data_IF_609409786105
#
_entry.id   IF_609409786105
#
_cell.length_a   1.000
_cell.length_b   1.000
_cell.length_c   1.000
_cell.angle_alpha   90.00
_cell.angle_beta   90.00
_cell.angle_gamma   90.00
#
_symmetry.space_group_name_H-M   'P 1'
#
loop_
_entity.id
_entity.type
_entity.pdbx_description
1 polymer ?
#
# COMPACT_ATOMS: atom_id res chain seq x y z
N UNK A 1 0.30 7.23 -21.88
CA UNK A 1 1.27 6.16 -22.55
C UNK A 1 1.89 5.25 -21.85
N UNK A 2 0.97 4.11 -21.53
CA UNK A 2 1.82 2.97 -20.78
C UNK A 2 2.57 1.95 -21.91
N UNK A 3 3.48 2.49 -21.75
CA UNK A 3 5.12 1.88 -22.44
C UNK A 3 5.17 0.39 -22.13
N UNK A 4 4.88 -0.83 -22.78
CA UNK A 4 4.70 -1.98 -21.77
C UNK A 4 6.07 -2.15 -21.94
N UNK A 5 6.55 -1.89 -20.86
CA UNK A 5 8.23 -2.54 -20.18
C UNK A 5 7.32 -3.94 -18.88
N UNK A 6 7.61 -5.19 -19.75
CA UNK A 6 7.23 -6.34 -19.45
C UNK A 6 7.72 -6.64 -17.78
N UNK A 7 6.68 -6.50 -17.03
CA UNK A 7 6.76 -6.45 -15.58
C UNK A 7 7.26 -8.15 -15.71
N UNK A 8 8.31 -8.75 -14.82
CA UNK A 8 9.33 -9.39 -14.62
C UNK A 8 8.57 -11.05 -14.07
N UNK A 9 7.91 -11.47 -15.23
CA UNK A 9 7.00 -12.47 -14.72
C UNK A 9 7.15 -13.02 -12.81
N UNK A 10 5.99 -12.98 -12.66
CA UNK A 10 6.09 -13.47 -11.39
C UNK A 10 5.42 -15.23 -11.45
N UNK A 11 6.52 -15.71 -12.36
CA UNK A 11 6.14 -17.00 -12.78
C UNK A 11 7.58 -18.08 -11.95
N UNK A 12 7.33 -18.87 -11.36
CA UNK A 12 8.03 -20.09 -11.27
C UNK A 12 7.93 -21.18 -11.23
N UNK A 13 8.83 -22.21 -11.62
CA UNK A 13 8.86 -23.62 -11.59
C UNK A 13 7.89 -23.87 -10.58
N UNK A 14 6.93 -25.32 -10.89
CA UNK A 14 5.86 -25.29 -10.10
C UNK A 14 6.36 -26.39 -8.49
N UNK A 15 7.79 -27.12 -9.18
CA UNK A 15 8.38 -27.82 -7.82
C UNK A 15 9.01 -27.02 -7.11
N UNK A 16 8.90 -25.42 -7.01
CA UNK A 16 9.63 -24.10 -5.71
C UNK A 16 8.77 -24.03 -5.24
N UNK A 17 7.49 -24.51 -5.74
CA UNK A 17 5.92 -23.39 -4.92
C UNK A 17 4.91 -23.93 -4.77
N UNK A 18 4.57 -25.53 -4.95
CA UNK A 18 3.88 -26.11 -4.84
C UNK A 18 3.46 -26.26 -3.21
N UNK A 19 2.60 -26.29 -2.45
CA UNK A 19 2.01 -26.85 -1.07
C UNK A 19 2.95 -25.67 -0.29
N UNK A 20 3.18 -24.38 -0.74
CA UNK A 20 4.01 -23.31 0.29
C UNK A 20 3.38 -22.10 -0.13
N UNK A 21 3.58 -21.47 1.36
CA UNK A 21 3.01 -19.88 1.78
C UNK A 21 3.92 -19.14 1.37
N UNK A 22 3.80 -18.44 0.51
CA UNK A 22 4.30 -17.42 0.31
C UNK A 22 3.96 -15.85 0.42
N UNK A 23 4.69 -14.61 0.76
CA UNK A 23 3.75 -13.37 1.23
C UNK A 23 4.93 -12.59 -0.26
N UNK A 24 4.15 -11.19 -0.50
CA UNK A 24 4.20 -10.34 -1.55
C UNK A 24 4.85 -9.40 -1.26
N UNK A 25 5.82 -8.39 -1.49
CA UNK A 25 5.54 -7.49 -0.67
C UNK A 25 7.32 -6.89 -0.69
N UNK A 26 8.31 -5.82 -0.67
CA UNK A 26 9.19 -5.27 -0.79
C UNK A 26 9.66 -5.92 0.57
N UNK A 27 11.03 -6.16 1.01
CA UNK A 27 11.70 -5.98 2.23
C UNK A 27 11.75 -5.06 3.39
N UNK A 28 10.97 -5.35 4.19
CA UNK A 28 10.94 -4.59 5.62
C UNK A 28 11.79 -3.18 5.58
N UNK A 29 11.35 -1.59 5.69
CA UNK A 29 11.80 -1.12 6.05
C UNK A 29 11.65 -0.05 7.04
N UNK A 30 11.72 1.15 7.44
CA UNK A 30 11.53 1.84 8.35
C UNK A 30 10.47 2.97 7.79
N UNK A 31 9.22 2.54 7.86
CA UNK A 31 8.37 3.35 7.25
C UNK A 31 8.56 5.30 7.50
N UNK A 32 9.47 5.48 8.83
CA UNK A 32 9.52 7.16 8.97
C UNK A 32 11.26 7.42 7.89
N UNK A 33 11.80 6.60 7.48
CA UNK A 33 12.67 7.34 6.41
C UNK A 33 11.95 7.33 5.49
N UNK A 34 11.04 6.61 4.61
CA UNK A 34 10.10 6.83 3.47
C UNK A 34 9.22 7.86 3.31
N UNK A 35 8.13 8.09 4.50
CA UNK A 35 7.83 9.28 4.23
C UNK A 35 8.85 10.56 4.73
N UNK A 36 9.52 10.60 5.06
CA UNK A 36 10.89 11.65 5.43
C UNK A 36 10.93 11.88 4.06
N UNK A 37 11.25 10.90 3.28
CA UNK A 37 12.07 11.08 1.53
C UNK A 37 10.59 11.62 0.78
N UNK A 38 9.45 10.97 0.90
CA UNK A 38 8.56 11.25 0.51
C UNK A 38 8.21 13.01 0.58
N UNK A 39 8.16 13.31 1.80
CA UNK A 39 7.25 14.59 2.26
C UNK A 39 8.69 15.84 1.48
N UNK A 40 10.04 15.75 1.66
CA UNK A 40 11.02 15.84 1.35
C UNK A 40 11.17 16.27 -0.31
N UNK A 41 10.89 15.41 -1.23
CA UNK A 41 10.88 15.24 -2.85
C UNK A 41 8.93 15.46 -2.82
N UNK A 42 8.30 15.94 -2.49
CA UNK A 42 7.08 16.26 -2.54
C UNK A 42 7.10 17.87 -2.58
N UNK A 43 6.90 18.00 -1.69
CA UNK A 43 7.39 19.66 -1.15
C UNK A 43 8.17 20.22 -0.41
N UNK A 44 9.39 19.97 -0.65
CA UNK A 44 10.43 20.17 0.28
C UNK A 44 10.88 20.78 1.86
N UNK A 45 9.92 19.94 2.35
CA UNK A 45 9.99 20.05 3.85
C UNK A 45 10.07 18.57 4.64
N UNK A 46 10.92 18.64 5.46
CA UNK A 46 10.14 17.87 6.50
C UNK A 46 9.29 17.43 6.96
N UNK A 47 8.64 15.94 7.69
CA UNK A 47 7.56 15.72 7.96
C UNK A 47 7.74 16.70 9.83
N UNK A 48 5.99 16.52 10.00
CA UNK A 48 5.72 17.40 11.06
C UNK A 48 4.95 16.26 12.00
N UNK A 49 5.98 15.70 12.83
CA UNK A 49 5.61 15.04 14.15
C UNK A 49 4.67 15.53 15.19
N UNK A 50 3.63 14.91 15.55
CA UNK A 50 2.54 15.31 16.92
C UNK A 50 2.83 13.69 17.81
N UNK A 51 2.67 14.34 18.37
CA UNK A 51 2.53 13.21 20.17
C UNK A 51 1.91 11.90 19.89
N UNK A 52 1.90 11.03 20.42
CA UNK A 52 1.22 9.61 19.86
C UNK A 52 -0.24 9.69 20.48
N UNK A 53 0.14 10.47 21.83
CA UNK A 53 -1.47 10.30 22.88
C UNK A 53 -2.54 11.33 21.62
N UNK A 54 -1.75 12.37 21.61
CA UNK A 54 -2.95 13.17 20.60
C UNK A 54 -3.58 12.24 19.86
N UNK A 55 -3.03 11.80 19.01
CA UNK A 55 -3.34 10.80 17.63
C UNK A 55 -4.34 9.69 18.36
N UNK A 56 -4.03 8.94 19.70
CA UNK A 56 -5.02 8.28 20.66
C UNK A 56 -6.19 9.13 20.54
N UNK A 57 -6.09 9.94 21.32
CA UNK A 57 -7.13 10.69 21.68
C UNK A 57 -8.44 10.96 20.10
N UNK A 58 -7.82 11.67 19.36
CA UNK A 58 -8.44 11.68 17.80
C UNK A 58 -9.13 10.08 17.53
N UNK A 59 -7.94 9.51 17.92
CA UNK A 59 -8.83 7.57 17.10
C UNK A 59 -9.87 7.09 18.40
N UNK A 60 -10.42 7.51 19.81
CA UNK A 60 -11.11 7.35 20.33
C UNK A 60 -12.75 8.31 19.78
N UNK A 61 -12.16 9.91 19.26
CA UNK A 61 -13.11 9.94 19.01
C UNK A 61 -13.43 9.91 17.59
N UNK A 62 -12.96 9.43 16.57
CA UNK A 62 -12.96 8.48 15.71
C UNK A 62 -14.36 7.33 15.70
N UNK A 63 -13.94 6.67 17.01
CA UNK A 63 -14.50 5.74 16.83
C UNK A 63 -16.20 5.54 17.43
N UNK A 64 -16.09 6.94 18.53
CA UNK A 64 -17.91 7.57 18.36
C UNK A 64 -19.09 8.18 17.44
N UNK A 65 -17.41 8.81 16.62
CA UNK A 65 -18.33 9.02 14.94
C UNK A 65 -18.30 8.38 14.32
N UNK A 66 -17.47 6.77 13.97
CA UNK A 66 -17.99 5.62 13.30
C UNK A 66 -19.20 4.74 13.84
N UNK A 67 -19.77 5.13 15.32
CA UNK A 67 -20.79 4.82 15.84
C UNK A 67 -22.32 5.33 15.37
N UNK A 68 -21.74 6.60 15.11
CA UNK A 68 -22.89 7.79 14.39
C UNK A 68 -22.93 7.87 13.01
N UNK A 69 -22.06 6.86 12.27
CA UNK A 69 -22.20 6.50 11.00
C UNK A 69 -21.73 8.02 10.35
N UNK A 70 -20.76 8.67 10.65
CA UNK A 70 -20.07 9.97 9.94
C UNK A 70 -18.51 9.69 9.90
N UNK A 71 -18.25 9.54 8.73
CA UNK A 71 -16.85 9.48 7.88
C UNK A 71 -15.54 10.07 8.89
N UNK A 72 -14.82 9.46 9.08
CA UNK A 72 -14.03 10.41 9.89
C UNK A 72 -12.25 9.43 9.69
N UNK A 73 -11.13 10.19 9.61
CA UNK A 73 -10.05 9.45 8.50
C UNK A 73 -9.29 8.76 10.09
N UNK A 74 -9.65 9.03 11.51
CA UNK A 74 -8.90 7.82 12.27
C UNK A 74 -9.77 7.47 13.52
N UNK A 75 -9.22 5.91 13.26
CA UNK A 75 -10.31 5.27 14.52
C UNK A 75 -9.11 4.44 15.47
N UNK A 76 -9.79 3.85 16.60
CA UNK A 76 -8.60 2.91 17.32
C UNK A 76 -8.19 2.01 16.37
N UNK A 77 -8.81 1.35 15.37
CA UNK A 77 -8.73 0.41 14.77
C UNK A 77 -7.22 0.42 13.64
N UNK A 78 -7.75 1.68 13.15
CA UNK A 78 -6.69 2.30 12.07
C UNK A 78 -5.61 2.91 12.61
N UNK A 79 -5.68 3.12 13.99
CA UNK A 79 -4.76 3.91 14.96
C UNK A 79 -3.27 3.01 15.26
N UNK A 80 -3.95 1.12 15.54
CA UNK A 80 -3.07 0.18 15.81
C UNK A 80 -2.75 -0.12 14.62
N UNK A 81 -3.70 -0.20 13.58
CA UNK A 81 -2.74 -1.03 12.29
C UNK A 81 -1.84 0.38 11.82
N UNK A 82 -1.53 0.81 12.18
CA UNK A 82 -0.29 2.09 11.75
C UNK A 82 0.91 1.99 12.75
N UNK A 83 0.55 1.81 13.82
CA UNK A 83 1.36 2.13 15.17
C UNK A 83 1.89 -0.06 14.97
N UNK A 84 1.80 -0.51 14.36
CA UNK A 84 1.85 -2.26 15.09
C UNK A 84 2.84 -1.98 13.57
N UNK A 85 4.30 -2.77 14.10
CA UNK A 85 5.28 -3.15 13.00
C UNK A 85 4.53 -4.69 12.40
N UNK A 86 4.31 -5.17 11.02
CA UNK A 86 4.12 -5.90 9.98
C UNK A 86 5.21 -6.36 9.39
N UNK A 87 6.30 -7.15 10.29
CA UNK A 87 7.26 -8.09 9.51
C UNK A 87 6.67 -9.15 8.72
N UNK A 88 6.96 -9.38 7.95
CA UNK A 88 6.31 -10.59 6.66
C UNK A 88 7.53 -11.09 6.04
N UNK A 89 7.56 -12.73 6.53
CA UNK A 89 8.85 -13.26 6.01
C UNK A 89 8.86 -13.64 4.64
N UNK A 90 9.14 -12.55 3.70
CA UNK A 90 9.18 -12.53 2.34
C UNK A 90 10.78 -13.60 1.82
N UNK A 91 11.44 -14.30 2.81
CA UNK A 91 12.63 -14.52 2.53
C UNK A 91 12.42 -16.04 1.50
N UNK A 92 11.36 -16.53 1.63
CA UNK A 92 10.76 -17.60 0.75
C UNK A 92 10.68 -17.08 -1.00
N UNK A 93 9.91 -15.83 -0.76
CA UNK A 93 9.63 -15.16 -2.46
C UNK A 93 10.76 -14.23 -3.09
N UNK A 94 12.21 -13.67 -2.03
CA UNK A 94 12.92 -13.13 -2.43
C UNK A 94 14.48 -14.23 -3.09
N UNK A 95 13.83 -15.74 -2.32
CA UNK A 95 14.66 -16.99 -2.93
C UNK A 95 14.41 -17.46 -4.15
N UNK A 96 13.03 -17.57 -4.51
CA UNK A 96 11.90 -18.08 -5.24
C UNK A 96 12.17 -17.07 -6.79
N UNK A 97 11.82 -15.90 -6.37
CA UNK A 97 11.87 -15.17 -7.51
C UNK A 97 12.81 -13.78 -7.94
N UNK A 98 14.20 -13.74 -6.73
CA UNK A 98 14.60 -12.81 -6.49
C UNK A 98 14.26 -11.04 -5.87
N UNK A 99 15.42 -10.04 -5.62
CA UNK A 99 14.43 -9.20 -4.72
C UNK A 99 14.08 -8.17 -5.83
N UNK A 100 13.34 -7.53 -5.19
CA UNK A 100 13.14 -6.37 -6.16
C UNK A 100 13.64 -6.01 -6.55
N UNK A 101 13.56 -5.48 -8.04
CA UNK A 101 14.23 -4.75 -8.99
C UNK A 101 14.06 -3.06 -8.90
N UNK A 102 13.23 -2.72 -7.89
CA UNK A 102 13.43 -1.22 -7.97
C UNK A 102 13.45 -0.83 -5.91
N UNK A 103 14.19 -0.07 -6.18
CA UNK A 103 14.72 0.93 -4.91
C UNK A 103 14.09 2.26 -4.49
N UNK A 104 13.74 2.36 -2.90
CA UNK A 104 13.08 2.96 -2.36
C UNK A 104 12.91 4.33 -3.60
N UNK A 105 14.26 5.09 -3.68
CA UNK A 105 14.27 6.41 -4.17
C UNK A 105 13.65 6.41 -5.73
N UNK A 106 13.65 5.00 -6.73
CA UNK A 106 13.12 4.93 -7.61
C UNK A 106 11.36 5.04 -7.33
N UNK A 107 11.01 4.26 -6.32
CA UNK A 107 9.46 4.59 -5.96
C UNK A 107 9.08 5.62 -5.22
N UNK A 108 9.87 6.75 -4.91
CA UNK A 108 9.47 7.87 -4.21
C UNK A 108 9.58 8.66 -5.67
N UNK A 109 10.25 8.79 -6.57
CA UNK A 109 10.69 9.64 -7.91
C UNK A 109 9.09 9.40 -8.65
N UNK A 110 9.03 7.85 -8.64
CA UNK A 110 7.24 7.47 -9.34
C UNK A 110 6.74 8.05 -8.98
N UNK A 111 6.33 8.19 -7.33
CA UNK A 111 5.19 8.08 -6.59
C UNK A 111 4.94 9.56 -6.83
N UNK A 112 5.87 10.81 -6.61
CA UNK A 112 6.17 12.15 -6.77
C UNK A 112 5.84 12.84 -8.41
N UNK A 113 5.93 11.99 -9.27
CA UNK A 113 5.95 12.32 -10.73
C UNK A 113 4.80 11.77 -10.53
N UNK A 114 3.67 10.58 -10.43
CA UNK A 114 2.47 10.71 -11.22
C UNK A 114 1.59 11.43 -9.75
N UNK A 115 1.92 12.19 -8.57
CA UNK A 115 0.76 13.00 -7.76
C UNK A 115 0.68 14.71 -8.69
N UNK A 116 1.92 14.59 -9.06
CA UNK A 116 2.22 16.02 -9.83
C UNK A 116 1.53 15.62 -11.40
N UNK A 117 1.89 14.60 -11.96
CA UNK A 117 0.93 14.49 -13.55
C UNK A 117 -0.79 14.48 -13.07
N UNK A 118 -1.22 14.86 -12.10
CA UNK A 118 -2.67 14.94 -11.74
C UNK A 118 -2.99 13.90 -11.30
N UNK A 119 -2.18 12.92 -10.87
CA UNK A 119 -2.99 11.47 -10.53
C UNK A 119 -4.44 11.51 -10.18
N UNK A 120 -5.07 10.25 -11.50
CA UNK A 120 -6.06 9.83 -12.15
C UNK A 120 -6.84 10.11 -10.78
N UNK A 121 -7.73 10.92 -10.27
CA UNK A 121 -8.55 11.03 -8.86
C UNK A 121 -9.21 10.19 -8.56
N UNK A 122 -9.45 9.45 -7.60
CA UNK A 122 -10.06 8.10 -7.34
C UNK A 122 -11.57 8.56 -7.71
N UNK A 123 -12.47 8.03 -8.63
CA UNK A 123 -13.89 8.18 -8.72
C UNK A 123 -14.19 7.34 -7.94
N UNK A 124 -15.20 7.29 -6.94
CA UNK A 124 -16.32 5.82 -6.45
C UNK A 124 -16.61 5.05 -7.70
N UNK A 125 -15.99 3.57 -7.59
CA UNK A 125 -16.26 2.64 -8.58
C UNK A 125 -18.06 2.06 -8.44
N UNK A 126 -18.30 2.43 -9.90
CA UNK A 126 -19.70 1.60 -9.71
C UNK A 126 -19.57 0.48 -9.51
N UNK A 127 -20.38 -0.18 -8.48
CA UNK A 127 -20.46 -1.72 -8.16
C UNK A 127 -20.33 -2.23 -9.67
N UNK A 128 -20.22 -3.14 -10.06
CA UNK A 128 -19.95 -3.90 -11.01
C UNK A 128 -21.01 -5.31 -10.42
N UNK A 129 -22.02 -5.42 -11.11
CA UNK A 129 -22.62 -6.48 -10.78
C UNK A 129 -22.05 -7.88 -11.59
N UNK A 130 -20.95 -8.77 -10.95
CA UNK A 130 -20.48 -10.01 -10.85
C UNK A 130 -21.66 -11.04 -12.01
N UNK A 131 -22.88 -11.18 -11.70
CA UNK A 131 -24.15 -11.53 -11.67
C UNK A 131 -24.55 -11.95 -13.54
N UNK A 132 -24.09 -10.64 -13.75
CA UNK A 132 -24.90 -9.78 -14.93
C UNK A 132 -23.81 -11.08 -16.31
N UNK A 133 -23.06 -11.36 -16.32
CA UNK A 133 -22.00 -11.86 -16.67
C UNK A 133 -21.77 -13.97 -17.30
N UNK A 134 -23.19 -13.80 -16.84
CA UNK A 134 -23.57 -15.25 -17.34
C UNK A 134 -24.22 -15.42 -18.45
N UNK A 135 -24.62 -15.35 -20.13
CA UNK A 135 -24.91 -15.84 -20.68
C UNK A 135 -24.69 -15.22 -21.94
N UNK A 136 -23.61 -16.23 -22.63
CA UNK A 136 -23.77 -17.00 -23.69
C UNK A 136 -22.47 -17.55 -24.26
N UNK A 137 -22.21 -18.85 -23.19
CA UNK A 137 -21.56 -19.79 -23.94
C UNK A 137 -22.28 -21.19 -24.20
N UNK A 138 -22.66 -21.72 -25.04
CA UNK A 138 -23.38 -22.76 -25.50
C UNK A 138 -22.94 -22.91 -27.07
#
# INVERSE_FOLDING_TARGET
MWSGRSIGSLTVQRGTVDGRVFYVGDDPFDLKIWVEAVSKALIGKPVRYIPTWIVRVMALAGDLFKALRIPFPMNSGRFKSMTSDYITPMDRTVAALGASPHTMADGIERTVQWYDDGSDRWQPGVKKDTRSMNGSIA
#
